data_IF_184415005669
#
_entry.id   IF_184415005669
#
_cell.length_a   1.000
_cell.length_b   1.000
_cell.length_c   1.000
_cell.angle_alpha   90.00
_cell.angle_beta   90.00
_cell.angle_gamma   90.00
#
_symmetry.space_group_name_H-M   'P 1'
#
loop_
_entity.id
_entity.type
_entity.pdbx_description
1 polymer ?
#
# COMPACT_ATOMS: atom_id res chain seq x y z
N UNK A 1 -26.81 -11.42 -14.08
CA UNK A 1 -25.70 -10.26 -13.82
C UNK A 1 -26.05 -9.53 -12.69
N UNK A 2 -24.92 -9.40 -12.00
CA UNK A 2 -25.12 -9.15 -10.26
C UNK A 2 -25.65 -8.03 -10.30
N UNK A 3 -26.32 -7.39 -9.22
CA UNK A 3 -26.41 -5.68 -9.18
C UNK A 3 -25.35 -5.31 -8.90
N UNK A 4 -24.30 -4.11 -9.39
CA UNK A 4 -23.28 -2.80 -9.28
C UNK A 4 -23.51 -2.94 -7.66
N UNK A 5 -22.38 -3.07 -6.94
CA UNK A 5 -22.74 -2.76 -5.65
C UNK A 5 -22.81 -1.19 -5.11
N UNK A 6 -23.82 -0.58 -5.22
CA UNK A 6 -23.97 0.81 -4.84
C UNK A 6 -22.98 1.55 -3.93
N UNK A 7 -22.05 0.96 -3.08
CA UNK A 7 -21.30 1.46 -2.03
C UNK A 7 -19.86 1.89 -2.95
N UNK A 8 -19.79 0.45 -3.72
CA UNK A 8 -18.61 0.62 -4.78
C UNK A 8 -18.66 2.18 -5.43
N UNK A 9 -19.96 2.46 -5.41
CA UNK A 9 -19.78 3.91 -6.25
C UNK A 9 -20.41 4.84 -5.96
N UNK A 10 -19.74 5.07 -4.50
CA UNK A 10 -20.54 6.01 -3.64
C UNK A 10 -19.46 6.75 -3.33
N UNK A 11 -19.80 8.56 -4.03
CA UNK A 11 -18.97 9.25 -3.66
C UNK A 11 -17.57 9.27 -2.66
N UNK A 12 -18.41 8.95 -1.21
CA UNK A 12 -17.83 9.18 0.18
C UNK A 12 -17.19 7.28 0.40
N UNK A 13 -17.22 6.70 -0.70
CA UNK A 13 -16.34 5.17 -0.59
C UNK A 13 -15.51 5.08 0.41
N UNK A 14 -14.62 6.12 0.12
CA UNK A 14 -13.32 5.90 0.85
C UNK A 14 -13.47 5.84 2.73
N UNK A 15 -14.15 7.45 2.73
CA UNK A 15 -14.77 7.25 4.06
C UNK A 15 -15.56 6.02 4.79
N UNK A 16 -16.54 5.75 3.68
CA UNK A 16 -17.14 4.13 4.64
C UNK A 16 -16.18 3.03 4.73
N UNK A 17 -15.57 2.89 3.97
CA UNK A 17 -14.29 1.51 4.27
C UNK A 17 -13.63 2.24 5.05
N UNK A 18 -13.21 3.48 5.44
CA UNK A 18 -12.42 3.54 6.50
C UNK A 18 -12.89 3.58 7.71
N UNK A 19 -14.36 4.09 7.91
CA UNK A 19 -15.36 3.66 8.97
C UNK A 19 -16.08 1.98 9.43
N UNK A 20 -16.04 1.25 8.41
CA UNK A 20 -16.17 0.42 8.23
C UNK A 20 -15.32 -0.89 8.72
N UNK A 21 -13.83 -0.18 8.37
CA UNK A 21 -12.61 -1.11 9.03
C UNK A 21 -11.98 -0.84 10.74
N UNK A 22 -12.59 0.33 10.86
CA UNK A 22 -11.84 1.09 12.32
C UNK A 22 -13.06 0.40 13.35
N UNK A 23 -14.92 0.37 12.49
CA UNK A 23 -15.21 -0.58 13.33
C UNK A 23 -16.07 0.14 14.64
N UNK A 24 -15.37 1.84 15.14
CA UNK A 24 -15.97 2.06 15.94
C UNK A 24 -17.41 2.74 16.00
N UNK A 25 -18.09 2.75 14.82
CA UNK A 25 -19.79 2.73 14.43
C UNK A 25 -20.38 1.69 14.44
N UNK A 26 -21.85 1.52 14.47
CA UNK A 26 -22.77 0.72 14.20
C UNK A 26 -22.96 1.09 12.59
N UNK A 27 -23.14 -0.46 12.12
CA UNK A 27 -23.45 -0.21 10.52
C UNK A 27 -24.54 0.06 10.31
N UNK A 28 -25.91 0.41 11.64
CA UNK A 28 -26.92 1.08 11.44
C UNK A 28 -26.69 1.89 11.30
N UNK A 29 -25.95 3.04 11.95
CA UNK A 29 -25.36 4.78 12.36
C UNK A 29 -24.73 4.67 11.12
N UNK A 30 -24.04 4.04 10.71
CA UNK A 30 -23.26 4.33 9.23
C UNK A 30 -23.94 4.58 8.28
N UNK A 31 -25.17 3.90 7.67
CA UNK A 31 -26.00 3.60 6.79
C UNK A 31 -26.73 5.03 6.70
N UNK A 32 -27.41 5.37 7.86
CA UNK A 32 -28.35 6.83 8.42
C UNK A 32 -27.26 8.14 8.02
N UNK A 33 -25.69 8.13 8.73
CA UNK A 33 -25.14 9.08 8.64
C UNK A 33 -24.35 9.11 6.78
N UNK A 34 -24.25 8.15 6.11
CA UNK A 34 -24.21 7.92 4.76
C UNK A 34 -25.35 8.33 3.58
N UNK A 35 -26.73 7.92 4.13
CA UNK A 35 -27.68 8.00 3.33
C UNK A 35 -27.86 6.86 2.55
N UNK A 36 -27.56 5.69 3.20
CA UNK A 36 -27.31 3.87 2.32
C UNK A 36 -28.25 3.14 3.29
N UNK A 37 -28.52 2.01 2.41
CA UNK A 37 -29.10 1.02 3.29
C UNK A 37 -28.16 -0.09 3.84
N UNK A 38 -28.50 -0.05 5.20
CA UNK A 38 -27.43 -1.23 6.41
C UNK A 38 -27.35 -2.73 5.69
N UNK A 39 -28.04 -2.98 4.60
CA UNK A 39 -27.92 -4.63 3.75
C UNK A 39 -26.77 -3.81 2.64
N UNK A 40 -27.08 -2.95 2.09
CA UNK A 40 -25.60 -2.64 1.25
C UNK A 40 -24.09 -2.56 2.15
N UNK A 41 -24.28 -1.80 2.95
CA UNK A 41 -22.82 -1.79 3.86
C UNK A 41 -22.53 -3.44 4.45
N UNK A 42 -23.48 -4.19 4.41
CA UNK A 42 -23.02 -5.26 5.25
C UNK A 42 -23.01 -6.14 3.82
N UNK A 43 -23.22 -6.07 3.24
CA UNK A 43 -22.77 -7.39 1.40
C UNK A 43 -21.50 -6.40 0.95
N UNK A 44 -21.32 -5.08 0.86
CA UNK A 44 -20.00 -4.09 0.75
C UNK A 44 -18.79 -4.97 1.71
N UNK A 45 -19.26 -4.73 2.84
CA UNK A 45 -17.85 -5.53 4.00
C UNK A 45 -17.64 -6.64 3.63
N UNK A 46 -18.62 -7.48 3.39
CA UNK A 46 -18.51 -8.71 3.31
C UNK A 46 -18.02 -9.30 2.00
N UNK A 47 -18.30 -8.76 1.15
CA UNK A 47 -17.91 -9.10 -0.48
C UNK A 47 -16.93 -8.60 -0.97
N UNK A 48 -16.66 -6.97 -0.67
CA UNK A 48 -15.37 -6.32 -0.95
C UNK A 48 -14.56 -5.77 -0.29
N UNK A 49 -14.57 -5.44 1.24
CA UNK A 49 -13.40 -4.78 2.28
C UNK A 49 -13.16 -6.48 2.65
N UNK A 50 -13.67 -7.18 3.46
CA UNK A 50 -12.98 -8.37 3.59
C UNK A 50 -12.26 -8.96 3.41
N UNK A 51 -12.32 -9.43 2.07
CA UNK A 51 -11.27 -10.09 1.06
C UNK A 51 -10.22 -8.95 0.89
N UNK A 52 -10.14 -7.68 0.31
CA UNK A 52 -9.34 -6.87 0.23
C UNK A 52 -8.65 -6.37 1.24
N UNK A 53 -8.92 -6.09 2.47
CA UNK A 53 -8.33 -6.34 3.63
C UNK A 53 -7.46 -7.50 4.05
N UNK A 54 -8.19 -8.91 3.52
CA UNK A 54 -7.42 -10.28 3.84
C UNK A 54 -5.93 -10.03 3.23
N UNK A 55 -6.26 -9.92 1.69
CA UNK A 55 -5.30 -9.40 0.99
C UNK A 55 -3.78 -8.56 1.24
N UNK A 56 -4.42 -7.28 1.96
CA UNK A 56 -3.79 -6.08 2.83
C UNK A 56 -2.71 -6.93 3.79
N UNK A 57 -3.65 -7.34 4.48
CA UNK A 57 -2.90 -8.71 5.74
C UNK A 57 -1.51 -9.67 4.94
N UNK A 58 -2.30 -10.17 4.13
CA UNK A 58 -1.55 -11.38 3.28
C UNK A 58 -0.47 -10.75 2.92
N UNK A 59 -0.13 -9.54 2.19
CA UNK A 59 0.82 -8.95 1.82
C UNK A 59 1.70 -7.84 3.32
N UNK A 60 1.31 -7.73 4.32
CA UNK A 60 1.68 -7.64 5.17
C UNK A 60 2.87 -8.35 6.01
N UNK A 61 2.28 -9.96 5.94
CA UNK A 61 2.34 -11.02 6.44
C UNK A 61 3.61 -11.46 5.54
N UNK A 62 3.38 -11.33 4.26
CA UNK A 62 4.84 -12.14 3.62
C UNK A 62 5.74 -10.95 2.86
N UNK A 63 5.29 -9.56 3.28
CA UNK A 63 6.40 -8.91 3.45
C UNK A 63 7.31 -8.80 5.10
N UNK A 64 6.60 -9.47 5.89
CA UNK A 64 6.99 -10.02 7.34
C UNK A 64 8.02 -11.29 6.81
N UNK A 65 7.79 -12.16 6.55
CA UNK A 65 8.36 -13.16 6.18
C UNK A 65 9.20 -13.12 4.70
N UNK A 66 9.23 -12.34 3.87
CA UNK A 66 10.67 -11.99 2.97
C UNK A 66 11.48 -11.71 3.64
N UNK A 67 12.72 -12.19 2.80
CA UNK A 67 14.19 -12.36 3.40
C UNK A 67 14.39 -10.93 3.21
N UNK A 68 15.37 -10.15 3.85
CA UNK A 68 15.90 -8.65 4.19
C UNK A 68 16.19 -8.14 2.36
N UNK A 69 17.19 -9.33 1.65
CA UNK A 69 17.00 -9.10 0.10
C UNK A 69 15.50 -8.63 -0.80
N UNK A 70 14.41 -9.55 -0.41
CA UNK A 70 13.35 -9.04 -1.20
C UNK A 70 12.65 -8.33 -0.49
N UNK A 71 12.87 -7.52 0.66
CA UNK A 71 12.45 -6.38 1.49
C UNK A 71 13.08 -5.17 0.77
N UNK A 72 14.38 -5.17 0.38
CA UNK A 72 15.26 -3.98 -0.31
C UNK A 72 15.26 -4.15 -1.68
N UNK A 73 14.32 -5.09 -2.17
CA UNK A 73 14.25 -5.27 -3.78
C UNK A 73 12.89 -4.27 -3.76
N UNK A 74 11.70 -4.33 -3.22
CA UNK A 74 10.59 -3.92 -2.86
C UNK A 74 10.31 -2.29 -2.52
N UNK A 75 11.80 -2.32 -1.68
CA UNK A 75 11.49 -0.93 -1.73
C UNK A 75 12.16 -0.04 -2.89
N UNK A 76 13.35 -0.43 -3.52
CA UNK A 76 14.09 -0.22 -4.28
C UNK A 76 12.80 0.19 -5.95
N UNK A 77 11.84 -1.09 -5.57
CA UNK A 77 10.93 -0.53 -6.43
C UNK A 77 9.52 0.61 -6.41
N UNK A 78 9.40 0.95 -5.30
CA UNK A 78 8.82 1.54 -4.58
C UNK A 78 9.21 2.76 -4.62
N UNK A 79 10.35 2.78 -4.03
CA UNK A 79 11.42 4.70 -4.68
C UNK A 79 11.33 4.99 -5.79
N UNK A 80 11.73 3.97 -6.61
CA UNK A 80 11.43 4.38 -8.35
C UNK A 80 9.67 4.78 -8.91
N UNK A 81 9.26 3.97 -8.41
CA UNK A 81 7.75 4.80 -8.64
C UNK A 81 7.54 6.26 -8.07
N UNK A 82 7.69 6.60 -6.86
CA UNK A 82 7.71 7.99 -6.32
C UNK A 82 8.85 9.29 -7.21
N UNK A 83 9.47 8.37 -7.19
CA UNK A 83 10.59 9.04 -8.41
C UNK A 83 9.65 9.45 -9.75
N UNK A 84 9.31 8.45 -10.64
CA UNK A 84 8.66 9.03 -11.59
C UNK A 84 7.05 10.00 -11.54
N UNK A 85 6.11 9.62 -10.48
CA UNK A 85 5.59 10.54 -9.97
C UNK A 85 5.78 11.91 -9.42
N UNK A 86 7.10 11.84 -9.13
CA UNK A 86 7.58 13.59 -8.81
C UNK A 86 8.20 14.04 -10.13
N UNK A 87 8.95 13.18 -10.72
CA UNK A 87 9.45 13.65 -12.57
C UNK A 87 8.14 14.34 -12.90
N UNK A 88 6.82 13.51 -13.26
CA UNK A 88 5.74 13.50 -13.86
C UNK A 88 4.96 15.04 -13.27
N UNK A 89 5.28 15.36 -12.24
CA UNK A 89 4.57 16.30 -11.13
C UNK A 89 5.37 17.43 -11.30
N UNK A 90 6.50 17.43 -12.12
CA UNK A 90 7.35 18.36 -11.75
C UNK A 90 8.23 19.30 -10.67
N UNK A 91 7.94 18.21 -9.50
CA UNK A 91 8.34 18.08 -8.11
C UNK A 91 9.97 17.92 -7.59
N UNK A 92 11.07 18.83 -8.41
CA UNK A 92 12.52 18.02 -8.55
C UNK A 92 12.74 18.52 -7.56
N UNK A 93 12.48 18.34 -6.46
CA UNK A 93 13.37 18.69 -4.93
C UNK A 93 12.72 17.07 -3.99
N UNK A 94 11.28 16.85 -4.95
CA UNK A 94 11.27 15.13 -4.52
C UNK A 94 11.63 14.30 -5.25
N UNK A 95 12.22 14.44 -6.53
CA UNK A 95 12.61 13.70 -7.80
C UNK A 95 14.00 13.60 -7.23
N UNK A 96 15.44 14.41 -6.40
CA UNK A 96 16.07 14.22 -6.13
C UNK A 96 16.22 13.52 -5.19
N UNK A 97 15.20 13.75 -4.00
CA UNK A 97 15.06 13.07 -2.73
C UNK A 97 15.06 11.58 -2.99
N UNK A 98 14.13 11.14 -3.74
CA UNK A 98 13.74 9.38 -4.30
C UNK A 98 15.07 9.25 -5.18
N UNK A 99 15.97 9.84 -6.01
CA UNK A 99 17.15 9.74 -6.16
C UNK A 99 18.48 9.17 -5.29
N UNK A 100 18.12 10.26 -4.25
CA UNK A 100 19.20 10.01 -3.20
C UNK A 100 18.71 8.63 -2.45
N UNK A 101 17.87 8.53 -2.15
CA UNK A 101 17.21 6.89 -1.24
C UNK A 101 17.21 5.67 -2.12
N UNK A 102 17.38 6.21 -3.49
CA UNK A 102 17.78 5.04 -4.60
C UNK A 102 18.84 4.51 -4.42
N UNK A 103 19.89 5.63 -4.46
CA UNK A 103 21.07 5.15 -4.40
C UNK A 103 21.80 4.87 -3.06
N UNK A 104 21.30 4.83 -2.18
CA UNK A 104 21.79 4.23 -0.63
C UNK A 104 20.62 2.77 -0.72
N UNK A 105 19.77 2.65 -1.23
CA UNK A 105 18.77 1.11 -1.34
C UNK A 105 19.64 -0.22 -2.69
N UNK A 106 20.63 0.95 -3.45
CA UNK A 106 21.55 0.32 -4.27
C UNK A 106 22.75 -0.14 -3.56
N UNK A 107 23.09 0.11 -2.75
CA UNK A 107 24.16 0.23 -2.34
C UNK A 107 23.82 -0.94 -1.28
N UNK A 108 22.65 -0.71 -0.37
CA UNK A 108 22.53 -2.09 0.60
C UNK A 108 22.36 -3.10 -0.29
N UNK A 109 21.92 -2.83 -0.82
CA UNK A 109 21.43 -4.26 -1.62
C UNK A 109 22.64 -5.42 -2.31
N UNK A 110 23.83 -4.20 -3.06
CA UNK A 110 25.24 -4.33 -3.62
C UNK A 110 25.67 -5.35 -2.47
N UNK A 111 25.64 -4.19 -1.08
CA UNK A 111 25.92 -5.16 -0.06
C UNK A 111 25.46 -6.70 0.72
N UNK A 112 24.18 -6.23 0.79
CA UNK A 112 23.38 -7.46 1.29
C UNK A 112 23.50 -9.00 0.04
N UNK A 113 23.81 -8.67 -1.47
CA UNK A 113 23.91 -9.63 -2.35
C UNK A 113 25.27 -10.16 -2.33
N UNK A 114 26.22 -9.37 -2.02
CA UNK A 114 27.67 -9.64 -1.95
C UNK A 114 28.40 -8.94 -3.30
N UNK A 115 27.83 -8.29 -3.97
CA UNK A 115 27.95 -7.68 -5.16
C UNK A 115 29.27 -6.31 -4.94
N UNK A 116 28.93 -5.95 -3.64
CA UNK A 116 29.69 -4.75 -3.04
C UNK A 116 30.32 -5.47 -2.02
N UNK A 117 31.66 -5.26 -2.11
CA UNK A 117 32.42 -6.08 -1.09
C UNK A 117 33.13 -4.52 -0.53
N UNK A 118 32.84 -4.38 0.48
CA UNK A 118 33.98 -3.26 1.32
C UNK A 118 34.70 -3.97 2.48
N UNK A 119 35.41 -4.99 2.44
CA UNK A 119 36.27 -5.87 2.96
C UNK A 119 37.71 -5.65 2.27
N UNK A 120 39.23 -5.18 2.92
CA UNK A 120 39.99 -4.41 2.46
C UNK A 120 40.31 -6.08 2.18
N UNK A 121 40.89 -6.21 0.83
CA UNK A 121 41.72 -6.89 0.22
C UNK A 121 43.51 -6.49 0.92
N UNK A 122 44.03 -7.52 1.79
CA UNK A 122 45.50 -7.84 2.40
C UNK A 122 45.71 -8.38 0.72
N UNK A 123 46.34 -7.38 0.31
CA UNK A 123 47.30 -8.25 -0.52
C UNK A 123 49.12 -8.41 0.04
#
# INVERSE_FOLDING_TARGET
MGRKCTICGHPGRAAIDAELTAGNVSVRRLAAQYGVVTTSLRRHRDRHLSPALAAMREAEEAEREASLLQRIETLIERTERLLRAAEEDGRSQAALAAVRELRSLLELLGKASGELNDRPQVT
#
